data_IF_885111878858
#
_entry.id   IF_885111878858
#
_cell.length_a   1.000
_cell.length_b   1.000
_cell.length_c   1.000
_cell.angle_alpha   90.00
_cell.angle_beta   90.00
_cell.angle_gamma   90.00
#
_symmetry.space_group_name_H-M   'P 1'
#
loop_
_entity.id
_entity.type
_entity.pdbx_description
1 polymer ?
#
# COMPACT_ATOMS: atom_id res chain seq x y z
N UNK A 1 -11.10 -4.99 20.50
CA UNK A 1 -11.38 -4.41 19.45
C UNK A 1 -12.58 -4.11 18.44
N UNK A 2 -12.27 -3.48 17.03
CA UNK A 2 -12.89 -2.29 16.55
C UNK A 2 -14.48 -3.46 16.81
N UNK A 3 -15.33 -2.69 16.79
CA UNK A 3 -17.12 -3.75 16.73
C UNK A 3 -17.72 -3.25 15.05
N UNK A 4 -16.56 -2.60 14.33
CA UNK A 4 -17.50 -1.95 13.05
C UNK A 4 -18.39 -2.20 13.25
N UNK A 5 -19.26 -1.42 14.02
CA UNK A 5 -20.54 -0.47 13.95
C UNK A 5 -21.25 0.24 14.97
N UNK A 6 -20.20 0.71 15.18
CA UNK A 6 -20.74 2.18 16.99
C UNK A 6 -19.94 3.26 15.79
N UNK A 7 -20.69 4.48 16.61
CA UNK A 7 -20.22 5.53 15.57
C UNK A 7 -19.02 6.04 15.02
N UNK A 8 -17.92 5.61 16.39
CA UNK A 8 -16.42 6.10 16.46
C UNK A 8 -15.78 5.46 14.83
N UNK A 9 -15.93 3.40 15.37
CA UNK A 9 -15.72 2.92 13.86
C UNK A 9 -15.87 3.32 12.40
N UNK A 10 -17.54 3.74 12.46
CA UNK A 10 -18.13 4.28 11.12
C UNK A 10 -17.26 5.11 10.64
N UNK A 11 -17.34 6.28 11.59
CA UNK A 11 -16.62 7.56 11.25
C UNK A 11 -14.94 7.10 10.88
N UNK A 12 -14.32 6.12 12.07
CA UNK A 12 -13.27 5.64 11.32
C UNK A 12 -12.87 5.34 9.96
N UNK A 13 -13.90 3.92 9.50
CA UNK A 13 -13.83 3.79 8.23
C UNK A 13 -14.03 4.83 7.04
N UNK A 14 -14.79 5.73 7.17
CA UNK A 14 -15.16 6.68 6.14
C UNK A 14 -14.27 7.60 6.25
N UNK A 15 -13.23 7.65 6.91
CA UNK A 15 -11.68 8.60 7.18
C UNK A 15 -12.59 10.17 7.76
N UNK A 16 -13.67 10.36 8.23
CA UNK A 16 -13.99 11.66 9.17
C UNK A 16 -13.94 11.29 10.63
N UNK A 17 -13.05 10.08 11.51
CA UNK A 17 -12.92 10.81 12.62
C UNK A 17 -11.76 11.57 12.87
N UNK A 18 -12.04 12.85 13.81
CA UNK A 18 -11.42 14.05 14.00
C UNK A 18 -10.16 13.59 14.57
N UNK A 19 -10.19 12.71 15.17
CA UNK A 19 -9.31 12.14 16.28
C UNK A 19 -8.19 10.89 15.47
N UNK A 20 -8.22 10.90 14.31
CA UNK A 20 -7.32 10.28 13.33
C UNK A 20 -6.67 10.81 12.10
N UNK A 21 -5.24 11.21 12.36
CA UNK A 21 -5.27 12.79 11.50
C UNK A 21 -4.12 11.67 10.62
N UNK A 22 -3.94 11.76 9.04
CA UNK A 22 -3.14 10.93 8.16
C UNK A 22 -2.97 12.18 7.56
N UNK A 23 -1.42 12.03 8.09
CA UNK A 23 -0.28 13.49 7.54
C UNK A 23 -0.54 13.20 5.57
N UNK A 24 -1.13 14.31 4.86
CA UNK A 24 -0.76 14.81 3.85
C UNK A 24 0.18 15.54 3.10
N UNK A 25 0.93 15.07 2.04
CA UNK A 25 2.13 15.83 1.92
C UNK A 25 1.59 16.54 0.02
N UNK A 26 2.28 17.73 -0.07
CA UNK A 26 1.89 18.58 -1.40
C UNK A 26 3.35 18.17 -2.52
N UNK A 27 4.29 17.77 -2.14
CA UNK A 27 5.10 16.69 -2.85
C UNK A 27 4.88 15.40 -3.43
N UNK A 28 4.60 14.78 -4.63
CA UNK A 28 4.20 13.68 -3.91
C UNK A 28 5.18 12.14 -3.98
N UNK A 29 6.30 12.69 -3.72
CA UNK A 29 7.48 11.90 -3.24
C UNK A 29 8.26 11.75 -2.23
N UNK A 30 7.98 13.00 -1.54
CA UNK A 30 8.42 13.68 -0.19
C UNK A 30 8.05 13.89 0.70
N UNK A 31 7.61 13.77 2.01
CA UNK A 31 7.21 14.40 3.30
C UNK A 31 8.54 15.46 3.65
N UNK A 32 7.72 16.71 3.56
CA UNK A 32 9.09 17.63 4.18
C UNK A 32 8.75 18.12 5.75
N UNK A 33 9.23 18.43 5.88
CA UNK A 33 10.06 19.50 6.89
C UNK A 33 8.58 19.74 7.85
N UNK A 34 8.28 20.70 6.80
CA UNK A 34 6.55 22.05 6.84
C UNK A 34 5.33 20.53 7.01
N UNK A 35 4.92 19.60 6.64
CA UNK A 35 4.31 18.89 6.46
C UNK A 35 3.91 18.07 8.20
N UNK A 36 5.57 17.77 8.55
CA UNK A 36 5.48 17.15 10.59
C UNK A 36 4.50 18.41 10.84
N UNK A 37 5.44 19.43 10.80
CA UNK A 37 5.35 20.47 11.95
C UNK A 37 4.14 20.95 12.25
N UNK A 38 3.25 21.17 10.76
CA UNK A 38 2.08 21.81 10.81
C UNK A 38 1.17 21.06 10.97
N UNK A 39 1.11 19.32 10.51
CA UNK A 39 0.20 18.41 10.70
C UNK A 39 0.50 17.58 12.04
N UNK A 40 1.64 17.86 12.73
CA UNK A 40 2.16 16.78 13.77
C UNK A 40 2.32 17.76 15.08
N UNK A 41 3.49 18.06 15.14
CA UNK A 41 3.99 19.21 16.00
C UNK A 41 3.00 20.18 16.76
N UNK A 42 2.49 20.97 15.77
CA UNK A 42 1.97 21.93 16.49
C UNK A 42 0.14 21.54 16.66
N UNK A 43 -0.51 20.70 16.27
CA UNK A 43 -1.21 20.10 16.36
C UNK A 43 -1.37 19.11 18.08
N UNK A 44 -0.29 18.06 18.22
CA UNK A 44 -0.19 17.03 19.22
C UNK A 44 -0.71 17.33 20.58
N UNK A 45 -0.03 18.93 20.79
CA UNK A 45 -0.45 19.11 21.64
C UNK A 45 -1.93 19.72 22.24
N UNK A 46 -2.74 19.76 21.17
CA UNK A 46 -4.38 19.79 21.46
C UNK A 46 -4.85 18.49 21.57
N UNK A 47 -5.61 18.10 22.68
CA UNK A 47 -6.71 17.12 23.24
C UNK A 47 -7.46 16.58 22.08
N UNK A 48 -7.59 14.91 21.81
CA UNK A 48 -8.46 14.45 21.19
C UNK A 48 -10.09 15.12 21.40
N UNK A 49 -10.24 15.10 20.31
CA UNK A 49 -11.93 15.82 20.28
C UNK A 49 -12.94 14.54 20.65
N UNK A 50 -12.81 13.32 20.59
CA UNK A 50 -14.25 12.71 21.05
C UNK A 50 -14.02 11.22 21.06
N UNK A 51 -12.64 10.95 20.58
CA UNK A 51 -11.77 9.94 21.10
C UNK A 51 -10.87 9.60 22.49
N UNK A 52 -10.69 8.18 23.32
CA UNK A 52 -9.53 8.75 24.13
C UNK A 52 -7.75 8.88 23.77
N UNK A 53 -7.78 8.52 22.41
CA UNK A 53 -6.59 8.51 21.72
C UNK A 53 -6.45 9.42 20.27
N UNK A 54 -5.59 10.14 20.22
CA UNK A 54 -5.35 11.13 19.36
C UNK A 54 -4.49 10.22 18.10
N UNK A 55 -4.65 9.95 17.45
CA UNK A 55 -3.84 8.77 16.22
C UNK A 55 -3.12 9.59 14.76
N UNK A 56 -1.91 9.68 14.74
CA UNK A 56 -1.27 10.47 14.16
C UNK A 56 -0.54 9.43 12.65
N UNK A 57 -1.17 9.28 11.79
CA UNK A 57 -0.48 8.11 10.84
C UNK A 57 -0.12 8.68 9.58
N UNK A 58 1.53 8.36 9.27
CA UNK A 58 2.45 8.98 8.50
C UNK A 58 2.72 7.76 7.66
N UNK A 59 1.68 7.88 6.38
CA UNK A 59 2.10 6.35 5.53
C UNK A 59 3.53 7.01 4.41
N UNK A 60 3.86 6.12 4.19
CA UNK A 60 5.23 6.26 3.16
C UNK A 60 6.47 6.90 3.73
N UNK A 61 6.07 6.62 5.52
CA UNK A 61 7.53 7.34 6.32
C UNK A 61 8.85 7.42 5.61
N UNK A 62 9.54 6.41 4.56
CA UNK A 62 10.57 6.23 3.90
C UNK A 62 10.57 7.73 3.21
N UNK A 63 9.71 8.54 2.95
CA UNK A 63 9.72 9.33 1.79
C UNK A 63 9.81 10.63 2.86
N UNK A 64 9.75 10.80 4.17
CA UNK A 64 10.32 11.69 4.83
C UNK A 64 11.65 12.64 4.45
N UNK A 65 11.93 13.58 4.18
CA UNK A 65 13.38 13.85 4.07
C UNK A 65 13.91 14.26 5.69
N UNK A 66 15.57 14.01 6.32
CA UNK A 66 15.91 13.93 6.98
C UNK A 66 15.76 15.18 8.09
N UNK A 67 15.20 16.19 7.26
CA UNK A 67 15.37 17.43 8.13
C UNK A 67 13.51 17.18 8.42
N UNK A 68 12.41 16.63 7.96
CA UNK A 68 11.12 16.23 8.63
C UNK A 68 11.53 14.81 9.77
N UNK A 69 12.15 13.90 9.61
CA UNK A 69 12.54 13.01 10.51
C UNK A 69 12.89 13.27 11.77
N UNK A 70 14.12 14.79 11.49
CA UNK A 70 14.57 15.09 12.38
C UNK A 70 13.39 16.01 13.38
N UNK A 71 12.70 16.53 12.81
CA UNK A 71 11.87 17.78 13.20
C UNK A 71 10.33 16.64 14.16
N UNK A 72 10.78 15.43 13.93
CA UNK A 72 9.85 14.62 14.42
C UNK A 72 10.23 13.91 16.00
N UNK A 73 11.54 13.77 15.97
CA UNK A 73 12.29 13.36 17.44
C UNK A 73 11.80 13.51 18.65
N UNK A 74 11.66 14.91 18.52
CA UNK A 74 11.03 15.54 20.18
C UNK A 74 9.25 15.10 20.40
N UNK A 75 9.11 14.58 19.38
CA UNK A 75 7.23 14.76 19.67
C UNK A 75 7.92 13.28 19.85
N UNK A 76 8.42 12.61 19.03
CA UNK A 76 8.36 10.70 19.21
C UNK A 76 9.05 10.65 20.82
N UNK A 77 10.09 11.61 21.29
CA UNK A 77 10.78 11.22 22.62
C UNK A 77 9.61 11.49 23.70
N UNK A 78 9.18 12.60 24.07
CA UNK A 78 8.01 13.07 24.85
C UNK A 78 6.83 12.74 24.35
N UNK A 79 5.82 12.38 23.90
CA UNK A 79 4.64 12.04 23.31
C UNK A 79 3.58 12.39 24.46
N UNK A 80 2.33 13.29 24.13
CA UNK A 80 1.06 13.22 25.29
C UNK A 80 0.80 11.67 25.19
N UNK A 81 0.08 11.29 26.60
CA UNK A 81 -0.50 10.31 26.76
C UNK A 81 -1.48 9.44 26.21
N UNK A 82 -1.90 10.59 25.18
CA UNK A 82 -3.11 10.13 24.53
C UNK A 82 -2.58 10.10 23.11
N UNK A 83 -1.35 10.67 23.00
CA UNK A 83 -1.17 10.59 21.40
C UNK A 83 -0.38 8.98 20.88
N UNK A 84 -0.94 8.57 19.84
CA UNK A 84 -0.31 7.97 18.98
C UNK A 84 0.07 8.03 17.62
N UNK A 85 1.88 7.87 17.52
CA UNK A 85 1.91 7.75 16.01
C UNK A 85 2.32 6.76 15.41
N UNK A 86 2.03 6.64 14.46
CA UNK A 86 2.07 5.02 13.38
C UNK A 86 2.53 5.86 12.25
N UNK A 87 4.46 5.47 11.86
CA UNK A 87 4.97 5.40 11.13
C UNK A 87 4.55 4.20 9.93
N UNK A 88 4.15 4.16 8.85
CA UNK A 88 3.68 2.75 7.68
C UNK A 88 5.23 3.60 6.90
N UNK A 89 5.84 2.00 6.62
CA UNK A 89 7.23 1.88 5.76
C UNK A 89 6.96 0.68 5.51
N UNK A 90 7.37 0.31 3.78
CA UNK A 90 8.23 -0.71 3.65
C UNK A 90 9.65 -1.05 3.69
N UNK A 91 10.29 0.21 3.81
CA UNK A 91 11.56 0.01 4.71
C UNK A 91 11.92 0.60 5.53
N UNK A 92 11.99 0.32 6.72
CA UNK A 92 12.40 0.33 7.79
C UNK A 92 13.90 0.93 7.96
N UNK A 93 14.58 0.90 7.08
CA UNK A 93 16.25 1.03 7.48
C UNK A 93 16.65 2.41 6.44
N UNK A 94 15.46 3.10 5.88
CA UNK A 94 15.40 4.98 5.16
C UNK A 94 15.12 5.71 6.16
N UNK A 95 14.52 5.39 7.48
CA UNK A 95 14.69 5.82 8.86
C UNK A 95 15.17 6.09 9.67
N UNK A 96 15.69 6.93 10.36
CA UNK A 96 16.84 7.71 10.92
C UNK A 96 17.10 6.27 12.74
N UNK A 97 18.25 5.93 12.60
CA UNK A 97 18.63 4.89 13.56
C UNK A 97 17.85 5.60 14.97
N UNK A 98 18.08 7.21 15.01
CA UNK A 98 16.97 7.80 16.30
C UNK A 98 15.78 7.59 16.16
N UNK A 99 14.74 7.77 15.44
CA UNK A 99 13.50 7.46 15.00
C UNK A 99 13.15 5.71 15.63
N UNK A 100 14.04 5.20 14.76
CA UNK A 100 14.05 3.06 14.93
C UNK A 100 13.93 2.92 16.60
N UNK A 101 15.26 3.38 17.37
CA UNK A 101 15.40 3.46 18.87
C UNK A 101 14.29 3.81 19.44
N UNK A 102 13.26 4.74 18.94
CA UNK A 102 12.10 4.90 20.34
C UNK A 102 10.98 4.67 19.32
N UNK A 103 10.85 3.76 18.70
CA UNK A 103 9.39 3.12 17.85
C UNK A 103 9.41 1.73 18.49
N UNK A 104 8.31 1.37 18.45
CA UNK A 104 7.79 -0.08 18.36
C UNK A 104 7.77 -1.16 17.06
N UNK A 105 8.68 -1.63 16.35
CA UNK A 105 8.43 -2.10 15.30
C UNK A 105 7.40 -3.31 14.93
N UNK A 106 6.88 -3.14 13.93
CA UNK A 106 5.53 -4.02 13.95
C UNK A 106 6.01 -4.67 12.92
N UNK A 107 6.12 -6.04 12.25
CA UNK A 107 6.76 -6.13 10.80
C UNK A 107 5.21 -7.18 10.62
N UNK A 108 4.57 -6.65 9.64
CA UNK A 108 3.61 -7.32 9.36
C UNK A 108 4.22 -8.53 7.94
N UNK A 109 3.22 -9.75 8.17
CA UNK A 109 3.56 -10.36 7.28
C UNK A 109 2.99 -10.70 5.87
N UNK A 110 3.06 -10.97 4.64
CA UNK A 110 2.00 -11.36 3.47
C UNK A 110 1.59 -12.88 4.35
N UNK A 111 -0.16 -12.48 4.05
CA UNK A 111 -1.20 -13.59 3.89
C UNK A 111 -0.69 -15.10 3.43
N UNK A 112 -1.05 -16.14 3.80
CA UNK A 112 -1.40 -17.14 3.78
C UNK A 112 -2.56 -16.91 2.20
N UNK A 113 -1.76 -17.48 0.80
CA UNK A 113 -2.49 -17.58 -0.57
C UNK A 113 -3.92 -17.95 -0.11
N UNK A 114 -4.22 -19.57 0.68
CA UNK A 114 -5.50 -19.76 0.76
C UNK A 114 -6.18 -19.15 1.95
N UNK A 115 -5.86 -18.58 2.45
CA UNK A 115 -6.40 -17.32 3.36
C UNK A 115 -6.97 -16.06 2.60
N UNK A 116 -6.31 -15.44 1.75
CA UNK A 116 -6.46 -14.20 1.03
C UNK A 116 -7.98 -15.27 -0.21
N UNK A 117 -7.41 -16.33 -0.72
CA UNK A 117 -8.43 -16.90 -1.42
C UNK A 117 -9.69 -16.80 -0.68
N UNK A 118 -9.77 -17.44 0.36
CA UNK A 118 -10.98 -17.89 1.25
C UNK A 118 -11.61 -16.41 1.23
N UNK A 119 -11.03 -15.45 1.80
CA UNK A 119 -11.76 -14.05 1.92
C UNK A 119 -12.22 -13.67 0.97
N UNK A 120 -11.53 -13.35 -0.27
CA UNK A 120 -12.16 -12.82 -1.70
C UNK A 120 -14.18 -13.73 -1.87
N UNK A 121 -13.49 -15.13 -2.28
CA UNK A 121 -14.67 -15.85 -1.91
C UNK A 121 -15.64 -15.76 -1.50
N UNK A 122 -15.83 -15.89 -0.23
CA UNK A 122 -16.51 -15.62 0.99
C UNK A 122 -17.18 -14.07 1.72
N UNK A 123 -16.44 -13.38 1.65
CA UNK A 123 -16.12 -11.86 1.53
C UNK A 123 -16.85 -10.79 0.37
N UNK A 124 -15.93 -11.16 -0.43
CA UNK A 124 -16.44 -10.23 -2.17
C UNK A 124 -17.49 -11.26 -3.17
N UNK A 125 -17.51 -12.57 -2.92
CA UNK A 125 -18.40 -13.39 -3.71
C UNK A 125 -17.55 -13.31 -5.06
N UNK A 126 -16.67 -13.52 -5.25
CA UNK A 126 -15.26 -13.45 -6.33
C UNK A 126 -15.33 -14.63 -6.70
N UNK A 127 -15.59 -15.24 -7.80
CA UNK A 127 -15.61 -16.42 -8.33
C UNK A 127 -14.08 -17.29 -8.63
N UNK A 128 -14.46 -18.49 -8.54
CA UNK A 128 -13.13 -19.46 -7.85
C UNK A 128 -11.97 -18.74 -9.15
N UNK A 129 -12.21 -18.89 -10.43
CA UNK A 129 -10.88 -18.73 -11.17
C UNK A 129 -10.30 -17.03 -11.40
N UNK A 130 -11.25 -16.59 -10.94
CA UNK A 130 -11.08 -14.92 -10.67
C UNK A 130 -9.81 -14.65 -9.37
N UNK A 131 -10.47 -15.28 -8.65
CA UNK A 131 -9.70 -15.15 -7.03
C UNK A 131 -8.47 -16.08 -6.79
N UNK A 132 -7.68 -16.88 -8.04
CA UNK A 132 -6.93 -17.47 -7.90
C UNK A 132 -5.55 -16.58 -8.62
N UNK A 133 -6.44 -15.95 -9.47
CA UNK A 133 -5.61 -15.12 -10.34
C UNK A 133 -5.18 -13.93 -9.45
N UNK A 134 -6.22 -13.23 -8.84
CA UNK A 134 -5.97 -11.93 -7.92
C UNK A 134 -5.25 -12.62 -6.60
N UNK A 135 -5.00 -13.68 -6.28
CA UNK A 135 -4.08 -14.50 -5.26
C UNK A 135 -2.87 -14.45 -5.73
N UNK A 136 -2.17 -14.98 -6.98
CA UNK A 136 -1.38 -14.98 -7.29
C UNK A 136 -0.90 -14.08 -7.72
N UNK A 137 -1.63 -12.76 -8.13
CA UNK A 137 -1.04 -11.58 -8.35
C UNK A 137 -0.94 -10.55 -7.32
N UNK A 138 -1.57 -10.96 -5.96
CA UNK A 138 -1.16 -10.47 -4.61
C UNK A 138 -0.33 -10.49 -3.77
N UNK A 139 0.15 -11.86 -4.20
CA UNK A 139 1.26 -12.49 -3.42
C UNK A 139 1.16 -12.50 -1.77
N UNK A 140 0.07 -12.69 -1.28
CA UNK A 140 -0.34 -12.39 -0.10
C UNK A 140 -0.45 -11.04 0.76
N UNK A 141 -0.40 -9.91 -0.19
CA UNK A 141 -0.71 -8.69 -0.04
C UNK A 141 -2.91 -8.59 -0.03
N UNK A 142 -3.50 -8.50 1.06
CA UNK A 142 -4.70 -8.34 1.02
C UNK A 142 -5.84 -7.20 0.24
N UNK A 143 -4.89 -6.09 0.33
CA UNK A 143 -5.34 -4.79 -0.02
C UNK A 143 -4.86 -5.02 -2.04
N UNK A 144 -4.02 -5.08 -1.93
CA UNK A 144 -4.10 -5.63 -3.58
C UNK A 144 -5.06 -6.51 -4.25
N UNK A 145 -5.08 -8.03 -3.30
CA UNK A 145 -6.13 -8.76 -3.61
C UNK A 145 -7.55 -8.06 -3.95
N UNK A 146 -7.87 -7.47 -3.27
CA UNK A 146 -8.90 -6.88 -3.49
C UNK A 146 -9.13 -5.90 -4.40
N UNK A 147 -8.01 -4.97 -3.82
CA UNK A 147 -7.93 -4.08 -5.33
C UNK A 147 -8.15 -4.75 -6.91
N UNK A 148 -7.41 -5.45 -6.84
CA UNK A 148 -7.54 -6.75 -8.41
C UNK A 148 -9.10 -7.33 -8.32
N UNK A 149 -9.74 -7.50 -7.43
CA UNK A 149 -10.76 -8.36 -7.38
C UNK A 149 -12.11 -7.43 -7.79
N UNK A 150 -12.03 -6.28 -7.62
CA UNK A 150 -13.13 -5.02 -7.34
C UNK A 150 -12.74 -3.90 -9.00
N UNK A 151 -12.12 -4.62 -9.43
CA UNK A 151 -11.36 -4.11 -10.82
C UNK A 151 -12.06 -4.52 -12.06
N UNK A 152 -12.44 -3.55 -12.56
CA UNK A 152 -13.31 -3.94 -13.98
C UNK A 152 -12.26 -4.41 -14.88
N UNK A 153 -11.58 -3.40 -15.43
CA UNK A 153 -10.71 -3.76 -16.45
C UNK A 153 -8.89 -5.02 -15.84
N UNK A 154 -9.22 -5.66 -14.71
CA UNK A 154 -7.97 -6.12 -14.50
C UNK A 154 -7.80 -7.41 -15.50
N UNK A 155 -8.76 -8.05 -16.26
CA UNK A 155 -8.90 -9.16 -17.09
C UNK A 155 -8.06 -8.53 -18.09
N UNK A 156 -8.98 -7.25 -18.62
CA UNK A 156 -7.94 -6.46 -20.11
C UNK A 156 -6.54 -6.03 -19.97
N UNK A 157 -5.97 -5.89 -18.68
CA UNK A 157 -4.71 -5.48 -18.31
C UNK A 157 -4.14 -6.71 -18.51
N UNK A 158 -4.80 -7.70 -17.99
CA UNK A 158 -3.58 -9.24 -17.59
C UNK A 158 -3.88 -9.50 -19.72
N UNK A 159 -4.47 -9.64 -19.93
CA UNK A 159 -4.83 -10.43 -21.74
C UNK A 159 -3.89 -9.13 -22.39
N UNK A 160 -4.09 -8.19 -22.07
CA UNK A 160 -2.87 -7.05 -22.66
C UNK A 160 -1.70 -7.20 -22.47
N UNK A 161 -1.18 -7.28 -21.40
CA UNK A 161 0.14 -7.96 -20.84
C UNK A 161 0.56 -8.83 -21.21
N UNK A 162 -0.15 -10.58 -21.40
CA UNK A 162 0.36 -11.65 -21.63
C UNK A 162 0.39 -11.38 -23.37
N UNK A 163 -0.43 -10.48 -23.91
CA UNK A 163 -0.49 -10.71 -25.64
C UNK A 163 1.03 -9.65 -25.74
N UNK A 164 1.47 -9.06 -24.99
CA UNK A 164 2.59 -8.47 -24.94
C UNK A 164 3.77 -9.20 -24.68
N UNK A 165 3.61 -9.52 -23.82
CA UNK A 165 5.08 -10.77 -23.07
C UNK A 165 5.08 -11.84 -24.56
N UNK A 166 4.19 -12.32 -24.79
CA UNK A 166 4.34 -13.32 -26.16
C UNK A 166 4.60 -12.92 -27.43
N UNK A 167 4.88 -11.84 -27.60
CA UNK A 167 5.32 -11.31 -29.22
C UNK A 167 6.20 -10.48 -29.01
N UNK A 168 6.93 -10.52 -27.68
CA UNK A 168 7.56 -9.18 -27.72
C UNK A 168 9.32 -9.44 -28.37
N UNK A 169 9.37 -10.53 -28.81
CA UNK A 169 10.77 -10.83 -29.61
C UNK A 169 10.10 -10.84 -31.03
N UNK A 170 9.37 -10.61 -31.69
CA UNK A 170 8.54 -10.13 -32.71
C UNK A 170 8.42 -8.85 -33.03
N UNK A 171 8.12 -7.82 -32.04
CA UNK A 171 7.58 -6.58 -31.75
C UNK A 171 8.88 -5.72 -32.47
N UNK A 172 8.20 -4.78 -33.36
CA UNK A 172 9.30 -3.34 -33.68
C UNK A 172 8.90 -3.02 -32.46
N UNK A 173 10.02 -1.32 -32.73
CA UNK A 173 9.83 -0.15 -31.23
C UNK A 173 8.15 0.45 -31.72
N UNK A 174 7.99 0.66 -32.81
CA UNK A 174 6.54 1.32 -32.90
C UNK A 174 5.23 0.68 -32.25
N UNK A 175 5.47 -0.50 -32.50
CA UNK A 175 4.75 -1.69 -32.04
C UNK A 175 4.45 -1.34 -30.58
N UNK A 176 5.65 -1.92 -29.59
CA UNK A 176 6.26 -1.62 -28.02
C UNK A 176 5.51 -0.08 -27.86
N UNK A 177 5.81 0.51 -28.29
CA UNK A 177 5.46 2.11 -27.23
C UNK A 177 3.84 1.98 -27.75
N UNK A 178 3.22 1.78 -28.59
CA UNK A 178 1.93 1.76 -29.17
C UNK A 178 0.98 0.77 -28.09
N UNK A 179 1.84 -0.67 -27.81
CA UNK A 179 1.20 -1.65 -26.30
C UNK A 179 1.68 -0.71 -25.02
N UNK A 180 2.33 0.10 -24.76
CA UNK A 180 2.43 0.52 -23.74
C UNK A 180 1.61 1.79 -23.30
N UNK A 181 1.47 2.11 -24.14
CA UNK A 181 0.34 3.19 -24.41
C UNK A 181 -1.15 2.94 -24.21
N UNK A 182 -1.44 1.74 -24.68
CA UNK A 182 -2.78 0.90 -24.12
C UNK A 182 -2.75 0.62 -23.03
N UNK A 183 -1.56 -0.40 -22.49
CA UNK A 183 -1.51 -0.05 -20.93
C UNK A 183 -1.89 0.91 -20.15
N UNK A 184 -0.92 2.42 -20.44
CA UNK A 184 -1.35 3.55 -19.75
C UNK A 184 -2.89 4.07 -19.65
N UNK A 185 -3.79 3.50 -20.60
CA UNK A 185 -5.38 4.04 -20.69
C UNK A 185 -5.94 3.23 -19.44
N UNK A 186 -5.51 2.49 -18.97
CA UNK A 186 -5.85 2.00 -17.18
C UNK A 186 -5.66 2.42 -15.95
N UNK A 187 -4.91 3.19 -16.29
CA UNK A 187 -4.85 4.18 -15.14
C UNK A 187 -4.25 3.40 -14.12
N UNK A 188 -3.05 2.00 -14.10
CA UNK A 188 -2.71 1.34 -13.06
C UNK A 188 -1.35 2.14 -12.93
N UNK A 189 -0.62 1.93 -11.49
CA UNK A 189 0.53 2.14 -11.67
C UNK A 189 1.64 1.17 -12.04
N UNK A 190 2.66 1.79 -12.97
CA UNK A 190 3.81 1.06 -13.44
C UNK A 190 4.18 -0.17 -12.72
N UNK A 191 4.51 0.44 -11.56
CA UNK A 191 5.22 -1.14 -10.72
C UNK A 191 3.87 -2.17 -10.94
N UNK A 192 2.51 -1.61 -10.67
CA UNK A 192 1.34 -2.90 -10.95
C UNK A 192 1.86 -3.98 -12.63
N UNK A 193 2.14 -3.36 -13.23
CA UNK A 193 2.76 -3.70 -14.55
C UNK A 193 3.94 -4.24 -14.98
N UNK A 194 4.69 -3.88 -13.83
CA UNK A 194 6.52 -4.18 -13.52
C UNK A 194 5.83 -6.10 -13.09
N UNK A 195 5.28 -5.74 -12.03
CA UNK A 195 4.73 -7.39 -10.89
C UNK A 195 4.20 -8.00 -11.97
N UNK A 196 3.18 -7.79 -12.89
CA UNK A 196 2.73 -8.68 -13.61
C UNK A 196 3.55 -9.36 -14.74
N UNK A 197 4.63 -8.35 -14.86
CA UNK A 197 5.02 -9.04 -16.07
C UNK A 197 6.20 -10.02 -15.23
N UNK A 198 7.18 -9.20 -14.18
CA UNK A 198 7.91 -10.46 -13.48
C UNK A 198 7.23 -11.43 -12.72
N UNK A 199 5.68 -11.76 -12.61
CA UNK A 199 5.32 -12.92 -12.19
C UNK A 199 4.84 -13.90 -13.12
N UNK A 200 4.94 -13.04 -14.38
CA UNK A 200 4.76 -14.08 -15.77
C UNK A 200 5.98 -14.66 -15.94
N UNK A 201 7.30 -14.33 -16.06
CA UNK A 201 8.38 -14.28 -16.24
C UNK A 201 8.80 -15.26 -15.19
N UNK A 202 8.45 -15.16 -14.18
CA UNK A 202 8.87 -16.27 -12.69
C UNK A 202 8.02 -17.58 -12.87
N UNK A 203 6.91 -17.81 -13.30
CA UNK A 203 5.87 -18.72 -14.22
C UNK A 203 6.60 -19.48 -14.89
N UNK A 204 6.93 -18.81 -16.48
CA UNK A 204 7.34 -19.30 -17.07
C UNK A 204 8.80 -20.25 -17.17
N UNK A 205 9.58 -19.80 -15.72
CA UNK A 205 10.76 -20.25 -15.75
C UNK A 205 10.59 -21.54 -14.55
N UNK A 206 9.27 -21.04 -13.43
CA UNK A 206 9.22 -22.66 -12.90
C UNK A 206 8.77 -23.44 -13.27
N UNK A 207 7.72 -23.43 -14.63
CA UNK A 207 7.53 -24.23 -15.49
C UNK A 207 8.27 -24.95 -16.54
N UNK A 208 9.24 -24.08 -16.86
CA UNK A 208 10.71 -24.48 -17.64
C UNK A 208 11.39 -25.78 -16.64
N UNK A 209 11.19 -25.56 -15.24
CA UNK A 209 12.22 -26.22 -14.29
C UNK A 209 11.64 -27.65 -13.77
N UNK A 210 10.53 -27.37 -13.90
CA UNK A 210 9.48 -28.57 -13.84
C UNK A 210 9.13 -29.58 -14.74
N UNK A 211 9.68 -29.25 -15.81
CA UNK A 211 8.93 -29.89 -17.17
C UNK A 211 10.34 -30.76 -17.31
N UNK A 212 11.49 -30.64 -16.53
CA UNK A 212 12.71 -31.70 -17.05
C UNK A 212 12.65 -32.57 -16.67
#
# INVERSE_FOLDING_TARGET
DACGKCRSCRQAAGGNQPDIIRIMHEKPNTIGVGDIRTQVNDDIMIRPYSSKYKIYIIADADMMSVEAQNALLKTIEEPPEYAVIMLLTENAETLLPTIRSRCVMMKLRNIKDQLVKKYLMEQLEVPDYKADVCVAFAQGNMGKAIMLANSEYFNEIKEEVVHLLRNIDEMTVPDLMEAVKRCMIYKMEISDYLDMIAIWYRDVLIYKATRS
#
